data_IF_271087731110
#
_entry.id   IF_271087731110
#
_cell.length_a   1.000
_cell.length_b   1.000
_cell.length_c   1.000
_cell.angle_alpha   90.00
_cell.angle_beta   90.00
_cell.angle_gamma   90.00
#
_symmetry.space_group_name_H-M   'P 1'
#
loop_
_entity.id
_entity.type
_entity.pdbx_description
1 polymer ?
#
# COMPACT_ATOMS: atom_id res chain seq x y z
N UNK A 1 -9.62 2.61 -20.17
CA UNK A 1 -9.72 1.33 -18.69
C UNK A 1 -11.30 1.22 -18.72
N UNK A 2 -12.07 -0.32 -18.27
CA UNK A 2 -13.57 -0.15 -17.61
C UNK A 2 -13.56 -0.38 -16.48
N UNK A 3 -14.56 0.29 -15.37
CA UNK A 3 -14.76 0.44 -14.01
C UNK A 3 -14.54 -1.37 -13.38
N UNK A 4 -15.22 -2.36 -14.34
CA UNK A 4 -15.03 -3.54 -13.61
C UNK A 4 -13.98 -3.83 -13.97
N UNK A 5 -12.53 -3.57 -14.57
CA UNK A 5 -11.41 -4.21 -14.57
C UNK A 5 -10.71 -3.60 -13.36
N UNK A 6 -10.92 -2.12 -12.77
CA UNK A 6 -10.18 -1.39 -11.65
C UNK A 6 -10.68 -2.16 -10.44
N UNK A 7 -12.25 -2.51 -10.59
CA UNK A 7 -12.63 -3.69 -9.34
C UNK A 7 -12.00 -4.41 -9.53
N UNK A 8 -12.26 -5.25 -10.07
CA UNK A 8 -11.40 -6.95 -10.59
C UNK A 8 -10.19 -6.75 -10.07
N UNK A 9 -9.16 -5.78 -10.24
CA UNK A 9 -7.66 -5.08 -9.98
C UNK A 9 -7.97 -5.75 -8.42
N UNK A 10 -8.87 -4.54 -7.68
CA UNK A 10 -8.78 -4.90 -6.23
C UNK A 10 -9.35 -5.78 -5.44
N UNK A 11 -9.94 -6.55 -6.22
CA UNK A 11 -10.35 -8.09 -6.14
C UNK A 11 -8.73 -8.77 -5.98
N UNK A 12 -8.18 -8.76 -6.81
CA UNK A 12 -6.98 -9.55 -7.25
C UNK A 12 -6.15 -8.82 -6.29
N UNK A 13 -5.82 -7.77 -5.97
CA UNK A 13 -5.16 -6.91 -4.58
C UNK A 13 -5.21 -7.44 -3.49
N UNK A 14 -6.31 -7.67 -2.93
CA UNK A 14 -6.99 -8.45 -1.81
C UNK A 14 -6.66 -9.71 -1.95
N UNK A 15 -6.93 -10.88 -2.89
CA UNK A 15 -7.39 -12.51 -2.93
C UNK A 15 -6.17 -13.21 -2.94
N UNK A 16 -5.24 -12.58 -4.33
CA UNK A 16 -3.96 -12.87 -4.38
C UNK A 16 -2.96 -12.34 -4.21
N UNK A 17 -2.68 -10.83 -4.17
CA UNK A 17 -1.76 -10.34 -4.31
C UNK A 17 -1.69 -10.31 -2.20
N UNK A 18 -1.87 -10.09 -1.30
CA UNK A 18 -2.13 -9.90 -0.12
C UNK A 18 -1.95 -11.13 0.44
N UNK A 19 -2.63 -12.24 0.08
CA UNK A 19 -2.72 -13.99 0.36
C UNK A 19 -1.18 -14.31 0.10
N UNK A 20 -0.58 -14.17 -1.21
CA UNK A 20 0.46 -14.18 -1.58
C UNK A 20 1.29 -13.97 -0.83
N UNK A 21 1.77 -12.46 -0.57
CA UNK A 21 2.75 -11.70 0.36
C UNK A 21 2.48 -12.52 1.92
N UNK A 22 1.24 -12.54 2.68
CA UNK A 22 1.08 -12.80 4.08
C UNK A 22 1.40 -14.41 3.94
N UNK A 23 1.51 -15.39 3.29
CA UNK A 23 1.71 -16.72 3.43
C UNK A 23 3.07 -16.78 3.20
N UNK A 24 4.02 -15.95 2.37
CA UNK A 24 5.61 -15.75 2.06
C UNK A 24 6.06 -15.08 2.98
N UNK A 25 5.74 -14.04 3.58
CA UNK A 25 6.22 -13.47 4.93
C UNK A 25 6.46 -14.64 6.10
N UNK A 26 4.65 -14.76 6.18
CA UNK A 26 4.74 -15.87 7.54
C UNK A 26 5.62 -17.27 7.45
N UNK A 27 5.94 -17.74 6.11
CA UNK A 27 6.83 -18.59 5.89
C UNK A 27 8.31 -18.24 5.93
N UNK A 28 8.77 -17.27 5.41
CA UNK A 28 9.97 -16.40 5.88
C UNK A 28 10.24 -15.81 6.69
N UNK A 29 9.76 -15.49 7.63
CA UNK A 29 9.99 -15.23 9.30
C UNK A 29 9.90 -16.77 10.22
N UNK A 30 9.47 -17.69 9.62
CA UNK A 30 9.48 -18.70 10.51
C UNK A 30 10.43 -19.72 10.31
N UNK A 31 11.06 -19.68 8.76
CA UNK A 31 12.18 -20.04 8.28
C UNK A 31 13.33 -19.31 9.14
N UNK A 32 13.40 -18.27 8.52
CA UNK A 32 14.43 -17.60 9.42
C UNK A 32 14.65 -17.82 10.59
N UNK A 33 13.55 -16.79 11.63
CA UNK A 33 13.71 -17.82 13.12
C UNK A 33 14.49 -19.07 13.61
N UNK A 34 13.40 -20.03 12.85
CA UNK A 34 14.33 -21.44 13.48
C UNK A 34 15.83 -21.51 12.71
N UNK A 35 16.18 -21.00 11.51
CA UNK A 35 17.29 -21.49 11.46
C UNK A 35 18.63 -20.17 12.22
N UNK A 36 17.99 -19.28 12.51
CA UNK A 36 18.37 -18.13 13.40
C UNK A 36 18.69 -18.31 14.84
N UNK A 37 17.81 -19.29 15.40
CA UNK A 37 17.98 -19.10 16.54
C UNK A 37 17.24 -17.60 17.41
N UNK A 38 16.22 -17.39 16.74
CA UNK A 38 16.03 -15.13 16.85
C UNK A 38 14.50 -15.69 16.96
N UNK A 39 14.01 -15.28 18.11
CA UNK A 39 12.87 -14.86 18.39
C UNK A 39 11.57 -14.60 16.95
N UNK A 40 10.67 -14.77 16.52
CA UNK A 40 9.44 -14.83 15.60
C UNK A 40 9.31 -13.56 15.26
N UNK A 41 9.50 -12.10 16.24
CA UNK A 41 8.70 -10.93 16.38
C UNK A 41 10.13 -10.23 16.69
N UNK A 42 11.28 -10.63 16.88
CA UNK A 42 12.77 -10.20 16.43
C UNK A 42 12.96 -10.53 14.85
N UNK A 43 12.56 -11.47 14.10
CA UNK A 43 12.71 -11.67 12.88
C UNK A 43 11.30 -10.76 12.11
N UNK A 44 10.11 -10.95 12.72
CA UNK A 44 9.26 -9.78 11.66
C UNK A 44 10.11 -8.54 12.24
N UNK A 45 9.91 -8.01 13.19
CA UNK A 45 10.29 -6.64 13.29
C UNK A 45 11.59 -6.05 12.18
N UNK A 46 12.46 -6.92 12.16
CA UNK A 46 13.64 -6.72 11.27
C UNK A 46 13.48 -6.59 9.80
N UNK A 47 12.19 -7.57 9.53
CA UNK A 47 11.80 -8.10 7.74
C UNK A 47 11.24 -6.86 7.68
N UNK A 48 10.28 -6.65 8.40
CA UNK A 48 9.25 -5.45 8.10
C UNK A 48 9.93 -4.33 7.11
N UNK A 49 11.00 -3.78 7.62
CA UNK A 49 11.96 -2.55 6.76
C UNK A 49 12.62 -3.19 6.06
N UNK A 50 13.30 -4.12 5.86
CA UNK A 50 14.16 -4.99 4.99
C UNK A 50 13.67 -5.47 4.02
N UNK A 51 13.16 -6.66 3.49
CA UNK A 51 12.90 -7.41 2.98
C UNK A 51 11.21 -7.39 2.70
N UNK A 52 10.36 -7.35 3.45
CA UNK A 52 8.99 -7.19 3.54
C UNK A 52 8.46 -6.30 2.12
N UNK A 53 8.77 -4.49 2.33
CA UNK A 53 8.25 -3.79 1.05
C UNK A 53 8.95 -4.01 -0.49
N UNK A 54 10.15 -4.71 -0.31
CA UNK A 54 10.33 -5.94 -1.97
C UNK A 54 9.88 -6.72 -2.09
N UNK A 55 9.00 -7.77 -1.37
CA UNK A 55 8.45 -9.21 -1.71
C UNK A 55 7.09 -8.56 -1.59
N UNK A 56 6.63 -7.14 -0.77
CA UNK A 56 5.20 -7.27 -1.54
C UNK A 56 5.23 -6.58 -2.19
N UNK A 57 5.89 -5.08 -2.88
CA UNK A 57 5.63 -4.61 -3.95
C UNK A 57 5.82 -5.63 -5.32
N UNK A 58 7.07 -6.51 -5.24
CA UNK A 58 7.26 -7.31 -6.43
C UNK A 58 5.90 -8.19 -6.44
N UNK A 59 5.14 -8.71 -5.62
CA UNK A 59 3.91 -9.73 -5.39
C UNK A 59 2.89 -8.68 -6.16
N UNK A 60 2.81 -7.15 -5.40
CA UNK A 60 1.67 -6.75 -5.73
C UNK A 60 1.71 -6.32 -7.28
N UNK A 61 3.16 -6.08 -8.21
CA UNK A 61 3.04 -6.16 -9.56
C UNK A 61 3.07 -7.30 -10.19
N UNK A 62 3.45 -8.56 -9.95
CA UNK A 62 3.30 -9.54 -10.45
C UNK A 62 2.13 -9.67 -11.78
N UNK A 63 0.84 -9.30 -11.46
CA UNK A 63 -0.42 -9.84 -11.87
C UNK A 63 -0.29 -8.28 -13.53
N UNK A 64 0.57 -7.34 -13.27
CA UNK A 64 0.76 -6.53 -14.43
C UNK A 64 2.09 -6.76 -14.85
N UNK A 65 2.88 -7.65 -14.82
CA UNK A 65 3.72 -7.73 -15.14
C UNK A 65 3.28 -9.13 -16.09
N UNK A 66 2.43 -9.96 -15.96
CA UNK A 66 2.11 -11.06 -16.66
C UNK A 66 1.08 -10.64 -17.44
N UNK A 67 -0.09 -9.56 -16.90
CA UNK A 67 -0.72 -9.22 -18.32
C UNK A 67 0.23 -8.47 -19.11
N UNK A 68 1.15 -7.73 -18.92
CA UNK A 68 2.30 -6.98 -19.56
C UNK A 68 2.98 -7.69 -20.63
N UNK A 69 3.40 -9.24 -20.19
CA UNK A 69 3.34 -10.23 -21.22
C UNK A 69 2.63 -10.37 -22.40
N UNK A 70 1.36 -10.32 -22.06
CA UNK A 70 0.54 -10.47 -23.20
C UNK A 70 0.34 -9.35 -24.36
N UNK A 71 0.83 -10.02 -25.59
CA UNK A 71 1.06 -8.34 -26.67
C UNK A 71 -0.68 -7.74 -26.89
N UNK A 72 -1.57 -8.24 -27.11
CA UNK A 72 -2.80 -7.42 -26.95
C UNK A 72 -3.21 -6.18 -26.07
N UNK A 73 -2.64 -7.13 -24.24
CA UNK A 73 -2.57 -6.24 -23.32
C UNK A 73 -1.38 -4.98 -23.91
N UNK A 74 -0.17 -5.46 -24.08
CA UNK A 74 0.37 -4.40 -24.30
C UNK A 74 -0.02 -3.38 -25.15
N UNK A 75 -0.38 -3.25 -26.31
CA UNK A 75 -0.85 -2.27 -26.95
C UNK A 75 -1.91 -1.75 -26.98
N UNK A 76 -2.74 -2.49 -25.76
CA UNK A 76 -4.10 -2.06 -25.64
C UNK A 76 -4.26 -0.58 -24.38
N UNK A 77 -3.31 -0.95 -23.31
CA UNK A 77 -3.00 -0.27 -22.03
C UNK A 77 -2.02 0.41 -22.47
N UNK A 78 -1.97 2.12 -22.03
CA UNK A 78 -1.24 3.11 -21.85
C UNK A 78 -0.43 3.03 -20.72
N UNK A 79 0.53 3.74 -20.11
CA UNK A 79 1.18 4.10 -18.77
C UNK A 79 -0.01 4.36 -17.93
N UNK A 80 -0.84 5.18 -18.03
CA UNK A 80 -1.99 5.93 -17.20
C UNK A 80 -2.67 4.09 -16.82
N UNK A 81 -2.83 3.55 -17.58
CA UNK A 81 -3.78 1.81 -17.32
C UNK A 81 -2.67 1.19 -16.48
N UNK A 82 -1.69 0.77 -17.04
CA UNK A 82 -0.90 0.28 -15.44
C UNK A 82 -0.75 0.93 -13.88
N UNK A 83 -0.92 2.39 -14.17
CA UNK A 83 -0.18 3.01 -13.21
C UNK A 83 -2.05 3.07 -12.41
N UNK A 84 -2.92 3.18 -12.69
CA UNK A 84 -4.36 2.83 -12.09
C UNK A 84 -4.57 1.61 -11.89
N UNK A 85 -4.47 0.33 -12.48
CA UNK A 85 -4.20 -0.90 -12.30
C UNK A 85 -3.38 -1.42 -11.04
N UNK A 86 -2.20 -0.64 -10.82
CA UNK A 86 -0.93 -0.72 -9.91
C UNK A 86 -2.15 -0.02 -8.78
N UNK A 87 -2.40 0.78 -8.53
CA UNK A 87 -3.16 1.48 -7.44
C UNK A 87 -4.20 0.74 -7.13
N UNK A 88 -5.00 0.19 -7.81
CA UNK A 88 -6.17 -0.79 -7.75
C UNK A 88 -5.44 -2.07 -6.68
N UNK A 89 -4.39 -2.16 -7.00
CA UNK A 89 -3.87 -3.75 -6.79
C UNK A 89 -3.02 -3.54 -5.51
N UNK A 90 -3.09 -2.28 -5.11
CA UNK A 90 -2.08 -1.53 -3.40
C UNK A 90 -3.10 -1.40 -2.84
N UNK A 91 -4.21 -0.82 -3.44
CA UNK A 91 -6.22 -0.60 -2.73
C UNK A 91 -6.32 -2.08 -1.85
N UNK A 92 -6.52 -2.67 -2.52
CA UNK A 92 -7.05 -4.14 -2.27
C UNK A 92 -5.98 -5.39 -1.13
N UNK A 93 -4.35 -4.89 -2.06
CA UNK A 93 -3.70 -5.52 -0.96
C UNK A 93 -3.69 -4.78 0.44
N UNK A 94 -3.43 -3.48 0.57
CA UNK A 94 -3.54 -2.93 1.90
C UNK A 94 -4.80 -3.13 2.86
N UNK A 95 -6.04 -3.38 1.86
CA UNK A 95 -7.37 -3.66 2.68
C UNK A 95 -7.43 -4.79 3.73
N UNK A 96 -6.56 -6.11 2.84
CA UNK A 96 -6.53 -7.34 3.28
C UNK A 96 -5.68 -7.34 4.30
N UNK A 97 -4.64 -6.35 4.14
CA UNK A 97 -3.46 -6.06 5.02
C UNK A 97 -4.43 -5.28 6.72
N UNK A 98 -4.95 -4.74 6.80
CA UNK A 98 -5.93 -3.50 7.56
C UNK A 98 -6.68 -4.92 7.94
N UNK A 99 -7.20 -6.25 7.35
CA UNK A 99 -8.17 -6.81 7.51
C UNK A 99 -7.44 -7.64 8.87
N UNK A 100 -6.53 -8.46 8.52
CA UNK A 100 -5.37 -9.30 9.61
C UNK A 100 -4.62 -8.75 10.26
N UNK A 101 -4.31 -6.79 10.49
CA UNK A 101 -4.36 -6.36 11.63
C UNK A 101 -5.35 -6.50 12.62
N UNK A 102 -6.95 -5.87 12.28
CA UNK A 102 -7.89 -5.28 12.93
C UNK A 102 -9.18 -6.50 13.18
N UNK A 103 -9.10 -7.40 12.42
CA UNK A 103 -10.55 -8.21 12.45
C UNK A 103 -10.39 -8.86 13.80
N UNK A 104 -9.63 -9.50 14.09
CA UNK A 104 -9.57 -10.24 15.84
C UNK A 104 -9.91 -9.15 16.81
N UNK A 105 -9.85 -7.75 16.21
CA UNK A 105 -10.01 -6.55 18.05
C UNK A 105 -11.73 -5.90 17.63
N UNK A 106 -12.24 -6.89 16.63
CA UNK A 106 -14.01 -6.10 16.56
C UNK A 106 -14.32 -5.84 18.02
N UNK A 107 -14.89 -7.11 18.54
CA UNK A 107 -15.03 -7.15 20.18
C UNK A 107 -14.84 -5.76 21.00
N UNK A 108 -13.44 -5.42 20.93
CA UNK A 108 -12.69 -4.10 21.45
C UNK A 108 -13.72 -3.02 20.50
N UNK A 109 -14.04 -3.14 19.54
CA UNK A 109 -14.02 -1.75 18.68
C UNK A 109 -15.30 -0.84 19.48
N UNK A 110 -15.01 0.61 19.47
CA UNK A 110 -15.50 1.48 20.02
C UNK A 110 -16.35 2.56 19.05
N UNK A 111 -17.66 2.73 18.68
CA UNK A 111 -18.02 3.70 17.48
C UNK A 111 -18.09 5.25 18.51
N UNK A 112 -16.73 5.96 17.40
CA UNK A 112 -16.90 7.37 17.88
C UNK A 112 -16.43 7.61 16.29
N UNK A 113 -17.11 9.32 16.29
CA UNK A 113 -16.40 9.97 15.46
C UNK A 113 -17.27 9.33 13.49
N UNK A 114 -18.30 8.85 13.89
CA UNK A 114 -19.19 8.39 12.55
C UNK A 114 -17.95 6.82 12.15
N UNK A 115 -17.34 6.62 12.61
CA UNK A 115 -16.56 5.46 12.28
C UNK A 115 -16.08 4.13 13.85
N UNK A 116 -14.98 3.53 13.90
CA UNK A 116 -14.54 3.13 15.20
C UNK A 116 -13.46 3.33 15.22
N UNK A 117 -13.27 2.94 16.48
CA UNK A 117 -11.69 3.26 17.22
C UNK A 117 -11.45 1.94 17.96
N UNK A 118 -10.06 1.17 18.10
CA UNK A 118 -10.13 0.20 18.84
C UNK A 118 -8.66 0.59 19.98
N UNK A 119 -9.20 0.98 20.96
CA UNK A 119 -8.66 1.13 22.15
C UNK A 119 -7.39 0.26 22.93
N UNK A 120 -6.24 0.21 21.93
CA UNK A 120 -4.88 0.34 22.20
C UNK A 120 -3.64 1.09 22.97
N UNK A 121 -3.85 2.44 22.29
CA UNK A 121 -2.84 3.23 22.93
C UNK A 121 -3.34 4.92 23.09
N UNK A 122 -3.10 5.37 23.18
CA UNK A 122 -3.07 7.15 23.16
C UNK A 122 -2.81 7.50 21.43
N UNK A 123 -2.27 6.81 20.86
CA UNK A 123 -2.87 7.35 19.39
C UNK A 123 -3.89 5.76 18.83
N UNK A 124 -4.75 5.50 19.14
CA UNK A 124 -5.98 4.56 18.79
C UNK A 124 -6.10 4.45 17.13
N UNK A 125 -6.01 2.85 16.43
CA UNK A 125 -6.50 3.09 15.01
C UNK A 125 -8.09 3.49 14.98
N UNK A 126 -7.86 4.32 13.83
CA UNK A 126 -9.78 4.46 13.99
C UNK A 126 -10.13 3.88 12.15
N UNK A 127 -11.05 3.29 12.26
CA UNK A 127 -11.72 2.35 11.17
C UNK A 127 -12.88 3.31 10.42
N UNK A 128 -12.64 4.27 9.55
CA UNK A 128 -13.77 4.88 8.90
C UNK A 128 -15.14 4.24 8.76
N UNK A 129 -16.42 5.32 8.79
CA UNK A 129 -17.44 4.31 8.48
C UNK A 129 -18.13 4.42 7.17
N UNK A 130 -19.07 3.77 7.16
CA UNK A 130 -19.72 3.54 5.43
C UNK A 130 -20.09 5.33 4.85
N UNK A 131 -19.94 5.86 6.20
CA UNK A 131 -20.54 7.89 5.29
C UNK A 131 -19.20 8.30 5.05
N UNK A 132 -17.78 8.38 5.69
CA UNK A 132 -16.41 8.68 4.92
C UNK A 132 -16.14 7.72 3.76
N UNK A 133 -16.43 6.27 3.74
CA UNK A 133 -16.18 5.50 2.79
C UNK A 133 -16.40 5.71 1.44
N UNK A 134 -18.33 6.49 1.97
CA UNK A 134 -19.02 6.18 0.37
C UNK A 134 -18.20 7.77 -0.17
N UNK A 135 -18.28 8.70 0.61
CA UNK A 135 -17.93 10.00 0.41
C UNK A 135 -16.49 10.76 0.20
N UNK A 136 -15.54 9.60 0.38
CA UNK A 136 -13.81 9.98 0.07
C UNK A 136 -13.18 9.18 -1.01
N UNK A 137 -12.21 10.13 -1.24
CA UNK A 137 -11.85 9.78 -2.82
C UNK A 137 -11.08 8.23 -1.92
N UNK A 138 -10.64 6.96 -2.04
CA UNK A 138 -10.11 6.41 -1.86
C UNK A 138 -9.26 6.25 -0.27
N UNK A 139 -10.36 6.37 0.90
CA UNK A 139 -9.44 6.64 2.21
C UNK A 139 -9.02 5.52 2.57
N UNK A 140 -7.51 5.74 3.25
CA UNK A 140 -7.19 4.84 3.90
C UNK A 140 -8.05 3.82 4.48
N UNK A 141 -8.42 2.47 5.11
CA UNK A 141 -8.88 1.55 5.38
C UNK A 141 -8.39 1.50 6.90
N UNK A 142 -7.48 1.94 7.72
CA UNK A 142 -7.25 2.85 8.89
C UNK A 142 -6.48 3.85 8.57
N UNK A 143 -6.51 4.80 10.25
CA UNK A 143 -6.09 5.81 10.40
C UNK A 143 -5.51 5.82 11.62
N UNK A 144 -4.10 6.79 12.36
CA UNK A 144 -4.07 6.82 13.57
C UNK A 144 -5.20 8.24 14.35
N UNK A 145 -5.80 7.83 15.21
CA UNK A 145 -6.37 9.00 15.98
C UNK A 145 -5.67 9.24 17.23
N UNK A 146 -5.22 10.42 17.59
CA UNK A 146 -5.46 11.23 19.27
C UNK A 146 -6.33 10.90 19.49
N UNK A 147 -6.56 10.36 20.90
CA UNK A 147 -7.96 10.24 22.08
C UNK A 147 -8.00 11.35 22.56
N UNK A 148 -7.92 12.75 22.72
CA UNK A 148 -7.59 13.98 22.94
C UNK A 148 -8.31 15.03 21.70
N UNK A 149 -8.17 14.16 20.34
CA UNK A 149 -9.30 14.66 19.02
C UNK A 149 -10.56 14.95 19.15
N UNK A 150 -10.69 16.29 19.39
CA UNK A 150 -12.71 16.67 19.60
C UNK A 150 -12.84 17.35 18.23
N UNK A 151 -12.42 17.33 17.03
CA UNK A 151 -12.98 17.94 15.51
C UNK A 151 -13.19 16.32 14.73
N UNK A 152 -13.52 17.17 13.28
CA UNK A 152 -13.80 16.12 12.29
C UNK A 152 -12.31 15.14 12.05
N UNK A 153 -11.99 14.05 11.72
CA UNK A 153 -11.24 12.93 11.51
C UNK A 153 -11.07 13.06 9.70
N UNK A 154 -9.90 13.19 9.46
CA UNK A 154 -9.66 13.25 8.17
C UNK A 154 -8.83 11.67 7.96
N UNK A 155 -9.07 10.56 7.45
CA UNK A 155 -8.74 9.48 6.87
C UNK A 155 -7.43 9.93 5.91
N UNK A 156 -6.55 9.62 6.36
CA UNK A 156 -5.10 9.84 4.74
C UNK A 156 -5.66 9.45 3.62
N UNK A 157 -5.22 9.55 2.23
CA UNK A 157 -5.13 8.59 1.06
C UNK A 157 -4.10 7.37 1.71
N UNK A 158 -5.05 6.35 0.96
CA UNK A 158 -4.16 4.93 1.10
C UNK A 158 -2.65 4.83 0.45
N UNK A 159 -1.83 4.68 1.91
CA UNK A 159 -0.43 4.53 1.41
C UNK A 159 -0.10 3.43 0.12
N UNK A 160 -0.54 2.31 0.33
CA UNK A 160 -0.14 1.22 -0.71
C UNK A 160 -0.75 1.51 -2.16
N UNK A 161 -1.78 2.42 -1.94
CA UNK A 161 -2.28 2.84 -3.54
C UNK A 161 -1.15 3.72 -4.04
N UNK A 162 -0.57 4.35 -3.04
CA UNK A 162 0.68 5.59 -3.81
C UNK A 162 1.39 4.52 -4.02
N UNK A 163 1.52 4.12 -3.18
CA UNK A 163 3.14 2.59 -3.64
C UNK A 163 3.02 2.04 -4.78
N UNK A 164 1.78 1.44 -4.97
CA UNK A 164 1.57 0.37 -6.24
C UNK A 164 1.42 0.97 -7.57
N UNK A 165 0.90 2.40 -7.33
CA UNK A 165 0.31 2.90 -8.62
C UNK A 165 1.93 3.65 -9.36
N UNK A 166 3.21 3.97 -8.08
CA UNK A 166 4.43 4.15 -9.14
C UNK A 166 4.60 2.65 -9.53
N UNK A 167 4.85 1.59 -8.82
CA UNK A 167 5.32 0.14 -9.13
C UNK A 167 4.81 -0.26 -10.60
N UNK A 168 3.67 0.40 -10.56
CA UNK A 168 2.52 0.16 -11.80
C UNK A 168 2.80 0.69 -13.14
N UNK A 169 3.40 2.40 -12.72
CA UNK A 169 4.12 3.35 -13.54
C UNK A 169 5.01 2.29 -14.53
N UNK A 170 6.51 1.76 -13.27
CA UNK A 170 7.19 1.01 -13.63
C UNK A 170 6.62 0.09 -14.55
N UNK A 171 5.85 -0.66 -14.35
CA UNK A 171 5.82 -1.90 -15.46
C UNK A 171 4.88 -1.38 -16.58
N UNK A 172 4.36 -0.46 -16.51
CA UNK A 172 3.80 0.44 -17.69
C UNK A 172 5.34 1.16 -18.74
N UNK A 173 6.23 1.79 -17.94
CA UNK A 173 6.99 1.76 -18.58
C UNK A 173 7.91 0.37 -19.34
N UNK A 174 8.25 -0.15 -18.52
CA UNK A 174 8.85 -1.65 -18.89
C UNK A 174 8.44 -2.29 -19.92
N UNK A 175 6.85 -2.38 -20.40
CA UNK A 175 6.26 -3.06 -21.27
C UNK A 175 6.32 -2.27 -22.46
N UNK A 176 6.28 -0.53 -22.27
CA UNK A 176 6.12 0.26 -23.19
C UNK A 176 7.59 1.24 -24.29
N UNK A 177 8.13 1.07 -23.23
CA UNK A 177 9.13 1.99 -23.60
C UNK A 177 10.28 1.48 -24.61
N UNK A 178 10.43 2.40 -25.08
CA UNK A 178 12.12 1.46 -25.99
C UNK A 178 13.10 0.48 -25.88
N UNK A 179 13.81 -0.05 -25.81
CA UNK A 179 14.81 -0.92 -24.66
C UNK A 179 15.69 -0.08 -24.46
N UNK A 180 16.32 0.70 -24.89
CA UNK A 180 17.33 1.86 -24.45
C UNK A 180 16.69 3.05 -23.27
N UNK A 181 15.12 2.89 -22.54
CA UNK A 181 14.32 3.21 -21.87
C UNK A 181 13.98 2.64 -20.87
N UNK A 182 13.99 1.52 -21.43
CA UNK A 182 13.54 0.50 -20.36
C UNK A 182 14.41 0.12 -18.76
N UNK A 183 15.28 0.51 -18.39
CA UNK A 183 15.81 0.84 -16.99
C UNK A 183 15.47 1.95 -16.75
N UNK A 184 14.77 3.14 -17.18
CA UNK A 184 14.24 4.18 -16.30
C UNK A 184 12.83 3.61 -15.27
N UNK A 185 12.28 2.45 -15.78
CA UNK A 185 11.39 1.55 -14.87
C UNK A 185 11.64 1.89 -13.56
N UNK A 186 13.12 1.85 -13.28
CA UNK A 186 13.95 1.30 -11.73
C UNK A 186 13.39 2.64 -11.21
N UNK A 187 13.44 3.41 -11.68
CA UNK A 187 13.31 4.99 -10.67
C UNK A 187 11.61 5.22 -9.94
N UNK A 188 10.59 4.88 -10.76
CA UNK A 188 9.37 4.63 -9.64
C UNK A 188 9.32 3.42 -9.02
N UNK A 189 9.70 2.30 -9.32
CA UNK A 189 9.56 1.21 -8.81
C UNK A 189 10.47 1.27 -7.10
N UNK A 190 12.03 1.96 -7.89
CA UNK A 190 12.78 2.01 -6.43
C UNK A 190 12.30 2.78 -5.47
N UNK A 191 11.45 4.22 -6.07
CA UNK A 191 11.22 4.90 -5.05
C UNK A 191 9.65 4.61 -4.17
N UNK A 192 8.63 3.80 -5.23
CA UNK A 192 7.39 2.86 -4.44
C UNK A 192 8.31 2.30 -2.74
N UNK A 193 9.41 0.90 -3.38
CA UNK A 193 9.99 0.41 -2.37
C UNK A 193 10.82 1.00 -1.32
N UNK A 194 11.55 2.17 -1.45
CA UNK A 194 12.08 2.87 -0.35
C UNK A 194 11.21 3.89 0.27
N UNK A 195 9.79 4.30 -0.34
CA UNK A 195 9.03 5.09 0.57
C UNK A 195 8.17 3.95 1.55
N UNK A 196 8.14 2.83 0.94
CA UNK A 196 7.37 1.75 1.63
C UNK A 196 8.17 1.08 2.87
N UNK A 197 9.57 1.16 2.51
CA UNK A 197 10.92 0.81 3.36
C UNK A 197 10.69 1.92 4.59
N UNK A 198 10.91 2.92 3.90
CA UNK A 198 10.84 4.00 5.34
C UNK A 198 9.69 4.20 5.90
N UNK A 199 8.35 4.16 5.65
CA UNK A 199 6.89 4.08 6.08
C UNK A 199 6.90 3.00 7.26
N UNK A 200 7.73 1.62 6.86
CA UNK A 200 7.87 0.48 7.94
C UNK A 200 9.09 1.16 8.99
N UNK A 201 9.85 1.48 8.36
CA UNK A 201 10.92 1.25 9.53
C UNK A 201 10.73 3.11 10.86
N UNK A 202 9.81 3.96 10.10
CA UNK A 202 9.19 5.04 11.31
C UNK A 202 7.81 4.42 12.22
N UNK A 203 7.39 3.40 11.42
CA UNK A 203 6.25 2.75 12.36
C UNK A 203 6.84 1.65 13.67
N UNK A 204 7.85 1.23 12.82
CA UNK A 204 8.47 0.51 14.05
C UNK A 204 9.76 1.12 14.90
N UNK A 205 10.35 2.34 14.45
CA UNK A 205 11.56 2.90 15.16
C UNK A 205 10.81 4.27 15.55
N UNK A 206 10.73 4.73 16.42
CA UNK A 206 10.87 6.42 16.93
C UNK A 206 12.34 7.60 16.91
N UNK A 207 12.17 7.34 15.56
CA UNK A 207 13.54 8.04 15.13
C UNK A 207 12.72 9.62 14.06
N UNK A 208 12.84 10.04 15.23
CA UNK A 208 12.73 11.99 15.02
C UNK A 208 13.13 11.87 13.22
N UNK A 209 14.65 11.85 12.65
CA UNK A 209 14.58 12.62 11.35
C UNK A 209 13.91 11.28 10.39
N UNK A 210 14.17 10.36 10.53
CA UNK A 210 13.07 9.54 9.34
C UNK A 210 11.89 9.96 9.22
N UNK A 211 10.92 10.25 10.23
CA UNK A 211 10.03 10.66 10.15
C UNK A 211 9.52 12.07 9.43
N UNK A 212 10.33 12.84 9.66
CA UNK A 212 10.30 14.41 9.32
C UNK A 212 10.94 13.82 7.12
N UNK A 213 11.50 13.53 7.28
CA UNK A 213 11.54 12.75 5.54
C UNK A 213 10.71 12.32 5.53
N UNK A 214 9.57 11.12 5.88
CA UNK A 214 8.05 10.86 5.79
C UNK A 214 7.53 11.51 5.64
N UNK A 215 7.10 12.63 6.30
CA UNK A 215 5.86 13.87 6.15
C UNK A 215 6.89 14.29 4.89
N UNK A 216 7.95 14.76 4.54
CA UNK A 216 8.21 15.59 3.48
C UNK A 216 8.15 14.62 2.13
N UNK A 217 8.22 13.40 2.05
CA UNK A 217 8.11 12.51 0.91
C UNK A 217 6.10 12.43 0.63
N UNK A 218 5.71 12.16 1.66
CA UNK A 218 4.11 12.14 1.75
C UNK A 218 3.46 13.24 1.19
N UNK A 219 3.71 14.45 1.51
CA UNK A 219 3.62 15.67 1.26
C UNK A 219 3.66 16.33 -0.42
N UNK A 220 4.92 15.46 -1.25
CA UNK A 220 5.38 15.79 -1.97
C UNK A 220 4.88 14.61 -3.29
N UNK A 221 4.36 13.55 -2.35
CA UNK A 221 3.73 12.18 -3.29
C UNK A 221 2.44 12.47 -4.04
N UNK A 222 1.41 13.31 -2.49
CA UNK A 222 0.17 13.84 -3.27
C UNK A 222 -0.45 14.52 -4.67
N UNK A 223 1.31 14.83 -5.56
CA UNK A 223 1.01 15.53 -6.62
C UNK A 223 0.53 14.91 -7.62
N UNK A 224 1.05 13.13 -7.43
CA UNK A 224 0.64 11.84 -8.27
C UNK A 224 -1.13 11.48 -8.61
N UNK A 225 -1.47 11.84 -7.95
CA UNK A 225 -2.95 11.50 -7.70
C UNK A 225 -3.81 12.74 -8.91
N UNK A 226 -2.80 13.97 -8.57
CA UNK A 226 -3.27 15.23 -8.93
C UNK A 226 -3.23 15.35 -10.24
N UNK A 227 -2.67 14.20 -11.07
CA UNK A 227 -2.48 14.96 -12.99
C UNK A 227 -4.33 14.61 -13.47
N UNK A 228 -4.99 15.42 -12.94
CA UNK A 228 -6.13 16.45 -13.10
C UNK A 228 -7.02 16.83 -12.35
N UNK A 229 -6.17 17.93 -11.82
CA UNK A 229 -6.77 19.00 -11.42
C UNK A 229 -6.16 20.59 -12.09
N UNK A 230 -5.72 20.81 -13.46
CA UNK A 230 -5.99 21.81 -14.04
C UNK A 230 -7.17 21.34 -15.55
N UNK A 231 -7.81 22.30 -15.20
CA UNK A 231 -8.94 22.91 -16.26
C UNK A 231 -10.10 22.36 -16.81
N UNK A 232 -11.16 23.64 -16.91
CA UNK A 232 -11.35 25.05 -16.29
C UNK A 232 -12.53 24.69 -15.31
#
# INVERSE_FOLDING_TARGET
>A
MRLSTVLLTVVVGVYACGTAAAALEFTYTRVIAAQTDRSVIEVVNTTAYTTAPWVEELVKVSPLLLAGMYAKVRRQWGLTDFTILGAALGAGFGLLEALLRYSLDADRALSRHGGWIVPDSLSAPYIPGPAEVFTSWLPSPAAPLNLGRTGEVMVPTFTHLVWTALAGLAVGILCRARSRLKPLALIPFGAAVAHHTLNNYVSGRPAREARDWLETLDAKLWAVPCWRCFWP
#
